data_IF_193305571450
#
_entry.id   IF_193305571450
#
_cell.length_a   1.000
_cell.length_b   1.000
_cell.length_c   1.000
_cell.angle_alpha   90.00
_cell.angle_beta   90.00
_cell.angle_gamma   90.00
#
_symmetry.space_group_name_H-M   'P 1'
#
loop_
_entity.id
_entity.type
_entity.pdbx_description
1 polymer ?
#
# COMPACT_ATOMS: atom_id res chain seq x y z
N UNK A 1 19.42 -14.45 11.55
CA UNK A 1 18.92 -12.86 11.37
C UNK A 1 17.65 -13.50 10.39
N UNK A 2 16.23 -13.22 10.70
CA UNK A 2 15.40 -13.07 9.18
C UNK A 2 15.48 -12.23 8.05
N UNK A 3 15.94 -12.87 6.51
CA UNK A 3 15.58 -11.71 5.56
C UNK A 3 14.55 -11.25 5.27
N UNK A 4 14.26 -10.11 5.50
CA UNK A 4 13.09 -9.06 5.03
C UNK A 4 13.11 -9.08 3.73
N UNK A 5 12.37 -9.15 2.93
CA UNK A 5 12.32 -8.62 1.41
C UNK A 5 11.56 -7.31 1.51
N UNK A 6 12.72 -6.41 1.71
CA UNK A 6 11.39 -5.31 1.09
C UNK A 6 10.81 -4.84 -0.02
N UNK A 7 10.53 -4.47 -0.60
CA UNK A 7 9.34 -4.24 -1.25
C UNK A 7 8.97 -2.80 -1.42
N UNK A 8 9.00 -2.02 -2.53
CA UNK A 8 8.36 -0.42 -2.48
C UNK A 8 7.48 -0.57 -4.21
N UNK A 9 6.21 -0.66 -4.35
CA UNK A 9 5.32 -0.19 -5.21
C UNK A 9 4.88 1.21 -4.92
N UNK A 10 5.04 1.95 -6.47
CA UNK A 10 3.86 3.08 -6.50
C UNK A 10 2.96 2.65 -7.66
N UNK A 11 2.30 3.20 -7.54
CA UNK A 11 0.54 3.19 -8.60
C UNK A 11 0.02 4.62 -8.86
N UNK A 12 0.04 4.69 -10.07
CA UNK A 12 -0.50 5.94 -10.32
C UNK A 12 -2.49 5.73 -10.46
N UNK A 13 -2.61 6.68 -9.31
CA UNK A 13 -4.30 6.95 -9.25
C UNK A 13 -5.12 7.60 -10.55
N UNK A 14 -5.73 6.96 -11.33
CA UNK A 14 -6.85 7.19 -12.48
C UNK A 14 -8.00 8.83 -11.82
N UNK A 15 -7.93 8.41 -10.31
CA UNK A 15 -8.79 9.22 -9.80
C UNK A 15 -8.62 9.32 -8.18
N UNK A 16 -8.57 10.38 -7.42
CA UNK A 16 -8.42 10.69 -5.72
C UNK A 16 -8.81 9.59 -5.13
N UNK A 17 -8.23 9.15 -4.36
CA UNK A 17 -8.86 8.18 -3.19
C UNK A 17 -10.04 8.62 -2.17
N UNK A 18 -11.27 7.81 -2.35
CA UNK A 18 -12.73 8.39 -1.49
C UNK A 18 -12.04 7.91 -0.62
N UNK A 19 -13.00 8.43 0.59
CA UNK A 19 -12.74 8.35 2.10
C UNK A 19 -12.72 6.63 2.98
N UNK A 20 -13.97 5.99 2.05
CA UNK A 20 -13.63 4.37 2.22
C UNK A 20 -12.41 3.66 1.60
N UNK A 21 -11.92 4.36 0.41
CA UNK A 21 -10.79 3.37 0.15
C UNK A 21 -9.58 4.00 1.45
N UNK A 22 -9.38 5.17 1.61
CA UNK A 22 -8.58 5.89 3.04
C UNK A 22 -8.56 4.56 3.89
N UNK A 23 -9.82 4.73 4.74
CA UNK A 23 -10.71 3.90 5.98
C UNK A 23 -9.49 2.34 5.77
N UNK A 24 -9.76 1.64 4.35
CA UNK A 24 -9.29 0.71 4.03
C UNK A 24 -8.27 0.43 4.27
N UNK A 25 -7.01 1.28 3.74
CA UNK A 25 -5.87 1.59 3.64
C UNK A 25 -5.50 1.70 5.18
N UNK A 26 -5.71 2.32 5.98
CA UNK A 26 -5.85 2.23 7.44
C UNK A 26 -5.81 1.29 8.07
N UNK A 27 -6.91 -0.07 7.32
CA UNK A 27 -6.64 -1.24 8.13
C UNK A 27 -6.04 -2.05 8.01
N UNK A 28 -5.66 -1.74 6.65
CA UNK A 28 -4.84 -2.27 6.11
C UNK A 28 -3.40 -2.44 6.61
N UNK A 29 -2.87 -1.02 6.97
CA UNK A 29 -1.91 -0.37 7.63
C UNK A 29 -1.80 -1.69 8.89
N UNK A 30 -2.44 -2.24 9.51
CA UNK A 30 -2.66 -2.85 10.18
C UNK A 30 -2.37 -4.32 10.13
N UNK A 31 -2.26 -4.65 8.89
CA UNK A 31 -1.68 -6.10 8.84
C UNK A 31 -0.38 -6.15 8.70
N UNK A 32 0.11 -7.33 9.00
CA UNK A 32 1.26 -8.10 8.95
C UNK A 32 1.93 -7.83 8.06
N UNK A 33 2.98 -6.84 7.66
CA UNK A 33 3.51 -6.77 6.71
C UNK A 33 3.82 -5.48 5.65
N UNK A 34 2.70 -4.56 5.70
CA UNK A 34 2.77 -2.84 5.43
C UNK A 34 3.30 -2.63 6.97
N UNK A 35 4.52 -1.87 6.09
CA UNK A 35 5.43 -0.81 6.81
C UNK A 35 5.12 0.77 6.80
N UNK A 36 5.12 0.97 5.92
CA UNK A 36 4.60 2.19 5.19
C UNK A 36 3.40 1.99 4.13
N UNK A 37 2.72 3.83 3.87
CA UNK A 37 2.50 4.23 2.77
C UNK A 37 2.29 5.48 2.52
N UNK A 38 3.18 5.88 1.13
CA UNK A 38 2.43 7.35 1.36
C UNK A 38 1.95 7.91 0.10
N UNK A 39 0.61 8.74 0.28
CA UNK A 39 -0.20 9.28 -0.48
C UNK A 39 0.49 10.80 -1.36
N UNK A 40 0.62 10.76 -2.11
CA UNK A 40 0.91 12.13 -3.07
C UNK A 40 -0.58 12.37 -3.62
N UNK A 41 -1.28 13.31 -3.28
CA UNK A 41 -2.11 13.94 -3.93
C UNK A 41 -2.07 15.19 -4.76
N UNK A 42 -1.20 15.53 -5.30
CA UNK A 42 -0.78 16.15 -6.24
C UNK A 42 -0.18 15.51 -7.64
N UNK A 43 0.20 14.17 -7.47
CA UNK A 43 1.00 13.72 -8.78
C UNK A 43 0.11 12.23 -8.59
N UNK A 44 -1.12 12.14 -7.92
CA UNK A 44 -2.06 11.38 -7.88
C UNK A 44 -1.88 9.63 -7.27
N UNK A 45 -0.63 9.90 -6.66
CA UNK A 45 0.22 8.50 -6.70
C UNK A 45 0.25 8.07 -4.96
N UNK A 46 0.25 6.62 -5.32
CA UNK A 46 0.64 5.99 -3.58
C UNK A 46 1.51 5.07 -3.88
N UNK A 47 2.69 5.36 -2.50
CA UNK A 47 3.54 4.07 -2.27
C UNK A 47 3.67 3.94 -1.31
N UNK A 48 3.84 2.11 -1.56
CA UNK A 48 3.45 1.18 -0.26
C UNK A 48 4.64 0.31 -0.22
N UNK A 49 4.98 0.36 0.80
CA UNK A 49 6.19 -0.48 1.65
C UNK A 49 5.78 -1.54 2.44
N UNK A 50 6.08 -2.55 1.55
CA UNK A 50 5.94 -4.10 2.62
C UNK A 50 7.20 -5.06 2.40
N UNK A 51 6.67 -6.16 3.49
CA UNK A 51 7.49 -7.18 3.29
C UNK A 51 6.92 -8.30 2.51
N UNK A 52 7.67 -8.22 1.15
CA UNK A 52 7.06 -9.33 0.18
C UNK A 52 7.13 -11.03 0.61
N UNK A 53 7.90 -11.54 1.81
CA UNK A 53 7.55 -12.76 2.58
C UNK A 53 6.53 -12.71 3.47
N UNK A 54 5.57 -11.77 3.41
CA UNK A 54 4.14 -11.72 4.12
C UNK A 54 3.55 -11.13 3.32
N UNK A 55 3.30 -10.13 2.44
CA UNK A 55 2.23 -9.23 1.16
C UNK A 55 2.71 -9.52 0.18
N UNK A 56 1.65 -10.25 -0.77
CA UNK A 56 1.65 -10.12 -2.01
C UNK A 56 1.08 -8.90 -2.88
N UNK A 57 1.62 -8.61 -4.07
CA UNK A 57 1.62 -6.89 -4.67
C UNK A 57 -0.12 -7.41 -4.73
N UNK A 58 -0.78 -8.23 -5.27
CA UNK A 58 -2.37 -8.80 -5.56
C UNK A 58 -2.42 -8.26 -4.00
N UNK A 59 -2.09 -8.46 -2.69
CA UNK A 59 -2.97 -8.23 -1.87
C UNK A 59 -3.35 -6.59 -1.89
N UNK A 60 -2.28 -5.72 -1.77
CA UNK A 60 -1.89 -4.46 -1.96
C UNK A 60 -2.44 -3.99 -2.68
N UNK A 61 -2.62 -4.54 -3.97
CA UNK A 61 -3.70 -3.95 -5.42
C UNK A 61 -4.71 -4.00 -4.96
N UNK A 62 -5.60 -5.03 -3.92
CA UNK A 62 -7.16 -5.23 -3.62
C UNK A 62 -7.54 -3.52 -3.09
N UNK A 63 -6.77 -3.54 -1.87
CA UNK A 63 -7.09 -2.13 -1.01
C UNK A 63 -6.93 -0.91 -2.38
N UNK A 64 -6.93 -1.11 -3.31
CA UNK A 64 -6.71 0.34 -4.71
C UNK A 64 -8.40 0.40 -4.75
N UNK A 65 -8.50 -1.23 -5.12
CA UNK A 65 -10.21 -1.04 -5.78
C UNK A 65 -10.96 -0.30 -5.27
#
# INVERSE_FOLDING_TARGET
MRAVTLVEVTYELQSPLKPEQLRALGEFANTYGLRRFRLDKEKKQISFEYDASRLKETEVAHVLR
#
